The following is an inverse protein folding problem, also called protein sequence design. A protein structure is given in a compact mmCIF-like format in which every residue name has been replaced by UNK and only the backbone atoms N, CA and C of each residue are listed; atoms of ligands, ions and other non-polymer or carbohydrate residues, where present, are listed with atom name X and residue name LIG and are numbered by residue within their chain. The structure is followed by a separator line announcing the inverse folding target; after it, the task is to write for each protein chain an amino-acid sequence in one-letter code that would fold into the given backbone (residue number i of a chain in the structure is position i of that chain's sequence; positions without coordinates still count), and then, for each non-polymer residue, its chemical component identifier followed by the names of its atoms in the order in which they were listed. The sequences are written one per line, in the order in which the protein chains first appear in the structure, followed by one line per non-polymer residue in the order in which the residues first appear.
data_IF_793969384627
#
_entry.id   IF_793969384627
#
_cell.length_a   1.000
_cell.length_b   1.000
_cell.length_c   1.000
_cell.angle_alpha   90.00
_cell.angle_beta   90.00
_cell.angle_gamma   90.00
#
_symmetry.space_group_name_H-M   'P 1'
#
loop_
_entity.id
_entity.type
_entity.pdbx_description
1 polymer ?
#
# COMPACT_ATOMS: atom_id res chain seq x y z
N UNK A 1 11.49 -5.55 27.23
CA UNK A 1 13.04 -5.15 26.33
C UNK A 1 12.50 -4.60 25.11
N UNK A 2 13.20 -3.94 23.81
CA UNK A 2 13.06 -4.02 22.53
C UNK A 2 14.61 -4.13 21.75
N UNK A 3 14.41 -4.97 20.87
CA UNK A 3 15.53 -5.14 20.26
C UNK A 3 15.19 -5.03 18.46
N UNK A 4 15.98 -4.05 17.71
CA UNK A 4 15.80 -3.47 16.00
C UNK A 4 16.88 -3.80 15.60
N UNK A 5 16.62 -4.91 14.32
CA UNK A 5 17.89 -5.38 13.62
C UNK A 5 17.56 -5.07 11.93
N UNK A 6 18.92 -4.32 11.55
CA UNK A 6 18.91 -3.32 10.40
C UNK A 6 20.08 -4.12 9.39
N UNK A 7 19.65 -4.27 8.48
CA UNK A 7 20.39 -4.64 7.17
C UNK A 7 22.02 -3.92 7.43
N UNK A 8 22.77 -4.46 7.56
CA UNK A 8 24.06 -3.59 7.24
C UNK A 8 25.25 -3.44 6.19
N UNK A 9 24.51 -3.84 4.61
CA UNK A 9 25.54 -3.46 3.58
C UNK A 9 26.08 -4.72 3.28
N UNK A 10 26.06 -4.59 2.25
CA UNK A 10 27.14 -6.16 0.88
C UNK A 10 27.88 -6.00 1.93
N UNK A 11 28.49 -7.61 2.42
CA UNK A 11 29.61 -8.05 2.53
C UNK A 11 30.06 -7.99 4.45
N UNK A 12 28.28 -7.74 4.84
CA UNK A 12 28.23 -7.44 6.23
C UNK A 12 27.84 -9.16 6.74
N UNK A 13 27.85 -9.07 8.11
CA UNK A 13 27.36 -10.07 8.94
C UNK A 13 25.85 -10.37 8.21
N UNK A 14 25.86 -12.03 8.03
CA UNK A 14 24.39 -11.95 7.00
C UNK A 14 23.27 -12.80 8.21
N UNK A 15 22.69 -12.26 8.43
CA UNK A 15 21.19 -13.08 9.47
C UNK A 15 20.10 -13.38 8.55
N UNK A 16 20.47 -13.90 7.46
CA UNK A 16 19.22 -14.72 7.14
C UNK A 16 18.05 -15.99 7.82
N UNK A 17 18.90 -16.66 9.01
CA UNK A 17 17.81 -17.26 9.71
C UNK A 17 16.88 -16.09 10.41
N UNK A 18 17.12 -15.44 10.37
CA UNK A 18 16.04 -13.71 11.34
C UNK A 18 15.79 -13.33 10.37
N UNK A 19 15.63 -13.67 9.01
CA UNK A 19 14.46 -12.63 8.17
C UNK A 19 15.51 -11.84 7.21
N UNK A 20 16.55 -11.43 7.36
CA UNK A 20 17.71 -10.68 6.43
C UNK A 20 17.69 -11.23 5.25
N UNK A 21 17.06 -10.80 4.19
CA UNK A 21 16.85 -11.25 2.78
C UNK A 21 18.02 -10.67 2.16
N UNK A 22 18.43 -11.50 1.07
CA UNK A 22 19.40 -10.78 0.00
C UNK A 22 20.33 -9.53 0.15
N UNK A 23 21.10 -9.68 1.00
CA UNK A 23 21.67 -8.08 1.36
C UNK A 23 21.90 -7.15 0.13
N UNK A 24 22.13 -6.07 0.82
CA UNK A 24 22.25 -5.18 -0.56
C UNK A 24 22.45 -3.74 -0.30
N UNK A 25 23.89 -2.89 -0.38
CA UNK A 25 24.10 -1.42 -0.10
C UNK A 25 22.77 -0.64 0.29
N UNK A 26 21.91 -0.86 -1.10
CA UNK A 26 20.73 -0.44 -0.60
C UNK A 26 19.44 -0.50 0.48
N UNK A 27 20.02 -1.40 0.63
CA UNK A 27 19.25 -1.67 2.12
C UNK A 27 20.01 -1.37 3.23
N UNK A 28 20.58 -0.85 3.15
CA UNK A 28 21.64 -0.43 4.54
C UNK A 28 20.48 0.28 5.54
N UNK A 29 20.48 -0.15 6.94
CA UNK A 29 19.75 0.47 7.87
C UNK A 29 18.42 0.74 7.72
N UNK A 30 17.37 -0.32 6.87
CA UNK A 30 16.39 -0.92 6.57
C UNK A 30 16.24 -1.62 7.78
N UNK A 31 15.42 -1.57 8.85
CA UNK A 31 14.92 -2.03 9.75
C UNK A 31 13.92 -3.78 9.18
N UNK A 32 14.64 -5.00 9.39
CA UNK A 32 14.03 -5.98 9.14
C UNK A 32 13.80 -6.56 9.97
N UNK A 33 13.72 -6.75 11.45
CA UNK A 33 12.76 -7.31 11.95
C UNK A 33 13.29 -6.73 13.48
N UNK A 34 12.19 -6.76 14.10
CA UNK A 34 12.07 -6.22 15.75
C UNK A 34 11.50 -6.79 16.72
N UNK A 35 12.12 -7.14 18.26
CA UNK A 35 11.84 -8.42 18.56
C UNK A 35 11.28 -7.44 20.21
N UNK A 36 10.08 -7.73 20.58
CA UNK A 36 10.03 -7.24 22.07
C UNK A 36 10.11 -7.90 23.17
N UNK A 37 10.57 -7.93 24.32
CA UNK A 37 10.61 -9.21 25.23
C UNK A 37 9.75 -8.21 26.64
N UNK A 38 9.33 -9.48 27.24
CA UNK A 38 8.93 -8.68 28.84
C UNK A 38 9.46 -9.08 29.76
N UNK A 39 8.93 -8.40 31.06
CA UNK A 39 10.01 -8.38 32.47
C UNK A 39 10.81 -9.64 32.74
N UNK A 40 9.99 -10.80 32.36
CA UNK A 40 10.75 -11.68 32.36
C UNK A 40 11.93 -12.54 31.22
N UNK A 41 11.71 -11.98 30.37
CA UNK A 41 12.86 -11.95 28.76
C UNK A 41 12.19 -13.02 28.36
N UNK A 42 11.01 -13.48 28.14
CA UNK A 42 10.47 -14.10 26.95
C UNK A 42 9.63 -12.82 26.07
N UNK A 43 9.94 -13.56 24.79
CA UNK A 43 9.53 -13.36 23.29
C UNK A 43 7.95 -12.47 23.58
N UNK A 44 8.03 -11.53 23.75
CA UNK A 44 6.48 -10.82 23.70
C UNK A 44 5.61 -10.59 22.14
N UNK A 45 6.66 -9.71 21.55
CA UNK A 45 5.92 -9.86 19.99
C UNK A 45 7.71 -9.94 18.84
N UNK A 46 7.27 -10.37 17.73
CA UNK A 46 8.28 -10.37 16.65
C UNK A 46 7.78 -9.37 15.57
N UNK A 47 8.58 -9.08 15.10
CA UNK A 47 7.93 -8.14 13.35
C UNK A 47 9.19 -8.72 12.71
N UNK A 48 8.91 -9.30 11.32
CA UNK A 48 9.64 -9.50 10.48
C UNK A 48 9.22 -8.73 8.95
N UNK A 49 10.13 -8.39 8.42
CA UNK A 49 10.22 -7.30 6.87
C UNK A 49 10.95 -8.06 5.93
N UNK A 50 10.31 -8.90 4.87
CA UNK A 50 11.11 -8.67 3.86
C UNK A 50 11.53 -7.80 2.69
N UNK A 51 12.86 -7.39 3.13
CA UNK A 51 13.04 -6.06 2.02
C UNK A 51 13.63 -6.17 0.76
N UNK A 52 13.08 -5.96 -0.51
CA UNK A 52 13.24 -6.38 -2.01
C UNK A 52 13.97 -5.07 -2.64
N UNK A 53 14.90 -5.37 -3.63
CA UNK A 53 15.20 -4.05 -4.51
C UNK A 53 15.24 -4.50 -5.99
N UNK A 54 14.70 -3.51 -6.50
CA UNK A 54 14.64 -3.84 -8.12
C UNK A 54 15.84 -2.24 -8.50
N UNK A 55 16.29 -2.74 -9.70
CA UNK A 55 17.33 -2.13 -10.25
C UNK A 55 16.26 -0.84 -11.17
N UNK A 56 16.64 0.46 -11.12
CA UNK A 56 16.07 1.57 -11.74
C UNK A 56 16.40 1.49 -13.30
N UNK A 57 15.96 1.32 -14.13
CA UNK A 57 16.28 2.15 -15.31
C UNK A 57 17.14 3.19 -15.41
N UNK A 58 18.60 2.88 -15.41
CA UNK A 58 19.73 3.82 -15.68
C UNK A 58 20.56 3.91 -17.39
N UNK A 59 20.72 5.47 -17.52
CA UNK A 59 21.26 5.84 -18.47
C UNK A 59 22.61 5.74 -18.27
N UNK A 60 23.58 5.16 -16.84
CA UNK A 60 24.85 5.64 -16.60
C UNK A 60 24.86 4.07 -15.67
N UNK A 61 25.82 3.48 -16.68
CA UNK A 61 26.01 1.61 -16.11
C UNK A 61 27.05 1.99 -14.66
N UNK A 62 27.30 3.46 -14.77
CA UNK A 62 28.33 3.02 -13.11
C UNK A 62 27.59 3.58 -12.45
N UNK A 63 25.77 3.75 -12.05
CA UNK A 63 25.55 4.07 -11.04
C UNK A 63 24.27 3.27 -11.07
N UNK A 64 24.98 2.56 -9.64
CA UNK A 64 23.41 1.97 -9.58
C UNK A 64 22.58 1.99 -8.26
N UNK A 65 20.95 1.91 -8.88
CA UNK A 65 19.98 2.84 -8.56
C UNK A 65 18.92 1.81 -8.02
N UNK A 66 18.42 1.71 -7.19
CA UNK A 66 17.66 0.53 -6.96
C UNK A 66 16.39 1.35 -6.13
N UNK A 67 15.49 0.58 -5.99
CA UNK A 67 13.62 1.03 -5.86
C UNK A 67 13.45 -0.01 -4.59
N UNK A 68 13.59 0.61 -3.23
CA UNK A 68 13.58 -0.57 -2.16
C UNK A 68 12.69 -0.62 -1.85
N UNK A 69 11.68 -1.57 -1.26
CA UNK A 69 10.20 -1.98 -0.68
C UNK A 69 10.39 -3.48 0.13
N UNK A 70 8.92 -2.81 0.63
CA UNK A 70 8.51 -4.22 1.60
C UNK A 70 7.78 -5.31 0.76
N UNK A 71 8.40 -6.00 0.32
CA UNK A 71 7.43 -7.32 -0.28
C UNK A 71 6.86 -8.29 1.10
N UNK A 72 7.17 -8.18 1.91
CA UNK A 72 6.57 -9.08 2.89
C UNK A 72 6.78 -8.43 4.69
N UNK A 73 5.48 -8.76 5.18
CA UNK A 73 5.34 -8.12 6.79
C UNK A 73 4.94 -9.43 7.49
N UNK A 74 5.24 -9.78 8.31
CA UNK A 74 4.85 -10.92 9.46
C UNK A 74 5.03 -10.30 10.75
N UNK A 75 4.00 -10.36 11.82
CA UNK A 75 4.22 -10.00 12.85
C UNK A 75 3.26 -11.45 13.56
N UNK A 76 3.94 -11.62 14.99
CA UNK A 76 3.62 -12.44 16.00
C UNK A 76 3.19 -12.34 17.27
N UNK A 77 2.33 -12.22 17.88
CA UNK A 77 1.87 -12.17 19.10
C UNK A 77 2.13 -13.16 19.82
N UNK A 78 2.94 -13.15 21.44
CA UNK A 78 3.16 -14.26 22.19
C UNK A 78 2.14 -13.91 23.26
N UNK A 79 2.06 -15.15 23.90
CA UNK A 79 0.90 -15.41 25.21
C UNK A 79 2.02 -15.66 26.48
N UNK A 80 2.66 -15.73 26.35
CA UNK A 80 3.73 -16.00 27.61
C UNK A 80 4.36 -17.10 27.95
N UNK A 81 3.46 -18.58 26.96
CA UNK A 81 3.80 -19.37 27.36
C UNK A 81 4.54 -20.22 25.35
N UNK A 82 4.56 -21.71 24.89
CA UNK A 82 5.10 -21.67 23.69
C UNK A 82 4.26 -21.10 22.78
N UNK A 83 2.74 -20.49 22.96
CA UNK A 83 2.10 -20.35 21.52
C UNK A 83 2.21 -19.01 21.12
N UNK A 84 1.51 -18.90 20.28
CA UNK A 84 1.47 -18.01 19.47
C UNK A 84 0.09 -17.38 18.43
N UNK A 85 -0.08 -16.51 17.99
CA UNK A 85 -0.73 -16.05 17.16
C UNK A 85 -0.16 -15.02 15.56
N UNK A 86 -0.04 -15.67 14.51
CA UNK A 86 0.51 -14.26 13.42
C UNK A 86 -0.16 -13.89 12.34
N UNK A 87 0.21 -12.91 11.94
CA UNK A 87 -0.25 -12.33 11.26
C UNK A 87 0.58 -12.04 9.68
N UNK A 88 0.05 -12.12 8.29
CA UNK A 88 1.48 -11.40 7.37
C UNK A 88 0.30 -10.67 6.04
N UNK A 89 1.47 -9.89 5.82
CA UNK A 89 0.64 -9.16 4.88
C UNK A 89 1.86 -9.44 3.49
N UNK A 90 1.61 -9.10 2.50
CA UNK A 90 2.00 -9.15 0.68
C UNK A 90 1.96 -7.74 0.24
N UNK A 91 2.65 -7.39 -0.45
CA UNK A 91 2.56 -6.19 -1.26
C UNK A 91 3.73 -6.18 -2.71
N UNK A 92 3.24 -6.14 -3.81
CA UNK A 92 3.36 -6.21 -4.86
C UNK A 92 3.54 -4.40 -5.95
N UNK A 93 4.61 -4.45 -6.46
CA UNK A 93 4.90 -2.84 -6.77
C UNK A 93 5.51 -2.61 -7.88
N UNK A 94 5.29 -1.63 -9.13
CA UNK A 94 5.31 -1.33 -10.09
C UNK A 94 6.95 -0.90 -10.08
N UNK A 95 7.32 -0.21 -11.46
CA UNK A 95 8.35 0.19 -11.76
C UNK A 95 8.87 1.60 -11.02
N UNK A 96 7.77 2.39 -10.80
CA UNK A 96 7.23 3.81 -10.19
C UNK A 96 6.97 3.86 -8.54
N UNK A 97 7.17 2.77 -7.91
CA UNK A 97 7.02 2.55 -6.96
C UNK A 97 5.17 2.49 -6.24
N UNK A 98 4.50 2.36 -7.06
CA UNK A 98 3.36 2.36 -6.42
C UNK A 98 2.86 0.91 -6.28
N UNK A 99 2.17 0.80 -5.44
CA UNK A 99 1.72 -0.84 -4.90
C UNK A 99 0.30 -1.43 -5.76
N UNK A 100 0.76 -2.03 -7.10
CA UNK A 100 -0.35 -2.61 -7.43
C UNK A 100 -1.35 -4.14 -6.82
N UNK A 101 -0.78 -4.52 -6.09
CA UNK A 101 -0.99 -5.56 -5.48
C UNK A 101 -0.77 -5.76 -3.90
N UNK A 102 -1.82 -6.06 -2.75
CA UNK A 102 -1.34 -6.45 -1.74
C UNK A 102 -2.30 -7.48 -1.04
N UNK A 103 -2.25 -7.99 -0.60
CA UNK A 103 -2.86 -9.72 0.19
C UNK A 103 -2.71 -9.35 2.00
N UNK A 104 -3.72 -9.41 2.50
CA UNK A 104 -3.69 -9.60 3.78
C UNK A 104 -4.22 -10.85 4.26
N UNK A 105 -2.89 -11.42 4.90
CA UNK A 105 -3.35 -12.84 4.85
C UNK A 105 -3.95 -13.54 6.43
N UNK A 106 -4.58 -13.05 7.07
CA UNK A 106 -5.12 -13.10 8.63
C UNK A 106 -4.15 -14.20 9.27
N UNK A 107 -4.51 -15.06 9.74
CA UNK A 107 -3.90 -15.92 10.39
C UNK A 107 -3.01 -16.72 9.55
N UNK A 108 -1.59 -16.77 10.15
CA UNK A 108 -0.57 -17.80 9.68
C UNK A 108 0.32 -18.53 10.56
N UNK A 109 0.76 -19.45 10.09
CA UNK A 109 1.59 -20.14 10.80
C UNK A 109 3.02 -19.81 10.40
N UNK A 110 4.07 -19.44 11.40
CA UNK A 110 5.41 -19.27 11.16
C UNK A 110 5.93 -20.71 10.78
N UNK A 111 6.22 -20.78 9.69
CA UNK A 111 7.37 -21.78 9.25
C UNK A 111 8.56 -22.15 9.64
N UNK A 112 9.08 -20.84 10.16
CA UNK A 112 10.88 -20.25 10.59
C UNK A 112 11.00 -18.81 11.13
N UNK A 113 12.28 -18.75 12.04
CA UNK A 113 12.42 -17.58 12.63
C UNK A 113 13.00 -16.14 11.54
N UNK A 114 12.57 -16.52 10.61
CA UNK A 114 12.99 -15.41 9.25
C UNK A 114 11.48 -14.90 8.54
N UNK A 115 10.58 -15.23 9.21
CA UNK A 115 8.62 -14.74 8.74
C UNK A 115 8.79 -15.09 7.42
N UNK A 116 9.01 -16.46 7.10
CA UNK A 116 8.66 -17.43 6.54
C UNK A 116 7.36 -18.14 7.19
N UNK A 117 6.09 -18.39 6.71
CA UNK A 117 4.82 -18.63 6.85
C UNK A 117 3.99 -19.40 6.03
N UNK A 118 3.03 -20.37 6.63
CA UNK A 118 1.90 -21.13 6.10
C UNK A 118 0.81 -20.32 6.18
N UNK A 119 -0.01 -19.75 4.82
CA UNK A 119 -1.87 -19.27 5.16
C UNK A 119 -2.50 -20.69 5.52
N UNK A 120 -3.19 -20.52 7.05
CA UNK A 120 -4.15 -21.73 7.00
C UNK A 120 -5.34 -21.50 7.44
N UNK A 121 -5.79 -20.94 6.98
CA UNK A 121 -7.58 -19.67 7.41
C UNK A 121 -7.68 -19.49 5.56
N UNK A 122 -9.17 -19.30 5.68
CA UNK A 122 -9.82 -18.49 4.34
C UNK A 122 -10.58 -17.32 4.64
N UNK A 123 -9.41 -16.49 5.54
CA UNK A 123 -9.39 -15.42 5.47
C UNK A 123 -8.78 -14.14 4.95
N UNK A 124 -8.01 -14.74 3.99
CA UNK A 124 -7.57 -13.52 3.21
C UNK A 124 -8.03 -12.64 2.24
N UNK A 125 -7.49 -11.31 2.12
CA UNK A 125 -8.00 -10.01 1.41
C UNK A 125 -7.36 -9.56 0.50
N UNK A 126 -7.21 -9.68 -0.36
CA UNK A 126 -6.67 -9.61 -1.69
C UNK A 126 -6.98 -7.58 -2.41
N UNK A 127 -6.20 -6.92 -2.68
CA UNK A 127 -5.83 -6.14 -3.06
C UNK A 127 -5.75 -5.90 -4.52
N UNK A 128 -6.28 -5.47 -5.80
CA UNK A 128 -5.27 -4.87 -6.89
C UNK A 128 -5.56 -3.37 -7.18
N UNK A 129 -4.56 -2.19 -7.38
CA UNK A 129 -4.84 -1.38 -7.82
C UNK A 129 -3.72 -1.04 -9.22
N UNK A 130 -4.32 -0.68 -9.69
CA UNK A 130 -4.19 -0.06 -11.42
C UNK A 130 -4.12 2.15 -11.42
N UNK A 131 -3.11 2.37 -12.25
CA UNK A 131 -2.68 3.99 -12.02
C UNK A 131 -3.44 4.43 -13.02
N UNK A 132 -3.88 5.49 -13.08
CA UNK A 132 -3.92 6.19 -14.10
C UNK A 132 -2.41 7.02 -14.73
N UNK A 133 -1.96 7.25 -15.58
CA UNK A 133 -0.44 7.56 -16.32
C UNK A 133 -0.83 9.13 -17.22
N UNK A 134 0.46 9.40 -17.22
CA UNK A 134 0.75 10.45 -18.37
C UNK A 134 2.51 10.78 -17.94
N UNK A 135 2.92 9.77 -19.05
CA UNK A 135 4.36 9.66 -19.57
C UNK A 135 4.77 10.85 -19.76
N UNK A 136 4.26 12.11 -20.68
CA UNK A 136 4.90 13.36 -21.30
C UNK A 136 5.35 14.17 -20.04
N UNK A 137 4.17 14.25 -19.15
CA UNK A 137 4.57 14.35 -17.98
C UNK A 137 5.05 14.38 -16.34
N UNK A 138 5.47 13.07 -16.20
CA UNK A 138 5.83 11.66 -15.38
C UNK A 138 4.85 11.46 -14.36
N UNK A 139 3.68 11.68 -14.82
CA UNK A 139 2.47 11.43 -13.62
C UNK A 139 2.40 9.95 -13.50
N UNK A 140 2.62 9.48 -12.63
CA UNK A 140 2.55 7.59 -12.76
C UNK A 140 1.44 7.42 -11.00
N UNK A 141 1.38 8.36 -10.07
CA UNK A 141 1.10 8.27 -8.84
C UNK A 141 -0.58 8.27 -8.53
N UNK A 142 -1.23 8.25 -9.86
CA UNK A 142 -2.68 8.80 -9.45
C UNK A 142 -3.14 7.68 -9.84
N UNK A 143 -3.94 6.70 -8.34
CA UNK A 143 -4.96 5.60 -8.87
C UNK A 143 -6.02 5.61 -9.27
N UNK A 144 -6.70 4.76 -10.41
CA UNK A 144 -7.49 4.93 -11.57
C UNK A 144 -8.55 3.76 -11.21
N UNK A 145 -7.86 2.71 -10.53
CA UNK A 145 -8.90 1.79 -10.04
C UNK A 145 -8.34 0.92 -8.82
N UNK A 146 -8.95 0.40 -7.85
CA UNK A 146 -8.67 -0.17 -6.92
C UNK A 146 -10.21 -1.22 -6.73
N UNK A 147 -9.53 -2.68 -6.16
CA UNK A 147 -10.36 -3.74 -6.39
C UNK A 147 -10.20 -5.02 -5.22
N UNK A 148 -10.93 -4.95 -4.52
CA UNK A 148 -10.71 -5.93 -3.23
C UNK A 148 -11.82 -7.21 -3.45
N UNK A 149 -10.73 -8.39 -3.25
CA UNK A 149 -11.56 -9.32 -3.05
C UNK A 149 -11.03 -10.53 -1.92
N UNK A 150 -12.56 -11.45 -1.59
CA UNK A 150 -11.96 -12.42 -0.74
C UNK A 150 -11.55 -13.14 -0.98
N UNK A 151 -10.84 -14.59 0.38
CA UNK A 151 -10.65 -15.43 -0.11
C UNK A 151 -10.82 -16.55 -1.72
N UNK A 152 -12.02 -16.56 -1.59
CA UNK A 152 -12.65 -16.98 -2.63
C UNK A 152 -12.51 -16.23 -4.11
N UNK A 153 -11.71 -15.20 -3.88
CA UNK A 153 -12.00 -14.16 -5.33
C UNK A 153 -13.19 -13.18 -5.83
N UNK A 154 -14.42 -13.47 -4.87
CA UNK A 154 -15.16 -12.81 -4.93
C UNK A 154 -15.41 -11.55 -4.61
N UNK A 155 -15.49 -10.04 -5.96
CA UNK A 155 -15.34 -8.90 -5.47
C UNK A 155 -15.93 -8.36 -4.32
N UNK A 156 -15.34 -7.77 -3.50
CA UNK A 156 -16.28 -7.68 -2.11
C UNK A 156 -16.22 -5.96 -1.84
N UNK A 157 -14.86 -4.89 -3.12
CA UNK A 157 -15.07 -3.73 -2.69
C UNK A 157 -14.30 -3.25 -4.35
N UNK A 158 -14.82 -2.42 -5.07
CA UNK A 158 -14.48 -1.62 -6.00
C UNK A 158 -14.57 -0.32 -6.22
N UNK A 159 -13.64 0.28 -6.30
CA UNK A 159 -13.71 2.23 -6.65
C UNK A 159 -12.53 2.01 -8.25
N UNK A 160 -13.53 3.34 -8.82
CA UNK A 160 -13.04 3.26 -9.97
C UNK A 160 -12.73 5.33 -9.98
N UNK A 161 -11.91 5.76 -10.27
CA UNK A 161 -11.17 7.05 -10.43
C UNK A 161 -10.94 7.76 -12.09
N UNK A 162 -11.65 9.03 -12.08
CA UNK A 162 -11.34 9.52 -13.99
C UNK A 162 -10.85 10.91 -13.20
N UNK A 163 -9.63 11.42 -14.22
CA UNK A 163 -8.88 12.52 -13.69
C UNK A 163 -9.50 13.24 -14.59
N UNK A 164 -9.63 15.00 -14.93
CA UNK A 164 -9.26 15.49 -15.81
C UNK A 164 -10.47 15.80 -16.71
N UNK A 165 -11.36 14.93 -16.63
CA UNK A 165 -12.51 14.80 -17.33
C UNK A 165 -11.73 13.79 -18.93
N UNK A 166 -11.06 12.90 -18.62
CA UNK A 166 -10.50 12.30 -19.42
C UNK A 166 -10.75 10.80 -19.20
N UNK A 167 -10.31 10.16 -20.17
CA UNK A 167 -10.59 8.46 -20.32
C UNK A 167 -10.50 8.12 -19.13
N UNK A 168 -10.77 6.50 -18.61
CA UNK A 168 -10.02 5.69 -17.60
C UNK A 168 -8.59 5.32 -18.11
N UNK A 169 -7.87 5.63 -17.07
CA UNK A 169 -6.55 5.46 -17.14
C UNK A 169 -5.94 6.56 -17.30
N UNK A 170 -6.07 7.31 -17.94
CA UNK A 170 -5.83 8.83 -18.13
C UNK A 170 -5.63 10.03 -17.10
N UNK A 171 -4.56 10.39 -17.05
CA UNK A 171 -4.44 11.78 -16.33
C UNK A 171 -3.68 13.02 -16.97
N UNK A 172 -3.93 14.48 -16.51
CA UNK A 172 -3.10 15.87 -17.31
C UNK A 172 -2.20 16.48 -16.02
N UNK A 173 -3.27 16.66 -14.90
CA UNK A 173 -2.90 17.99 -14.20
C UNK A 173 -3.31 16.96 -12.73
N UNK A 174 -4.28 15.67 -12.81
CA UNK A 174 -4.98 15.00 -10.86
C UNK A 174 -6.14 15.15 -10.63
N UNK A 175 -7.02 16.22 -10.84
CA UNK A 175 -7.81 16.62 -10.74
C UNK A 175 -9.51 15.65 -10.88
N UNK A 176 -9.90 14.75 -9.82
CA UNK A 176 -10.60 13.76 -9.50
C UNK A 176 -11.98 14.35 -10.24
N UNK A 177 -12.18 14.06 -11.56
CA UNK A 177 -13.65 14.38 -11.93
C UNK A 177 -14.87 13.47 -11.49
N UNK A 178 -14.28 12.06 -11.73
CA UNK A 178 -15.27 11.58 -11.72
C UNK A 178 -14.98 10.05 -10.56
N UNK A 179 -15.75 9.28 -9.56
CA UNK A 179 -15.25 8.45 -8.61
C UNK A 179 -16.60 7.65 -8.84
N UNK A 180 -16.52 6.41 -9.10
CA UNK A 180 -17.62 5.26 -9.12
C UNK A 180 -16.84 4.17 -7.72
N UNK A 181 -18.17 4.08 -6.59
CA UNK A 181 -17.97 2.87 -5.82
C UNK A 181 -18.69 2.09 -5.48
N UNK A 182 -18.44 0.37 -5.35
CA UNK A 182 -19.15 -0.57 -5.01
C UNK A 182 -19.67 -0.34 -4.46
N UNK A 183 -21.28 0.01 -4.34
CA UNK A 183 -22.13 -0.12 -3.01
C UNK A 183 -22.52 -1.45 -2.77
N UNK A 184 -22.24 -2.82 -3.37
CA UNK A 184 -23.11 -4.00 -2.78
C UNK A 184 -22.50 -5.10 -3.56
N UNK A 185 -22.62 -5.88 -3.47
CA UNK A 185 -22.76 -7.73 -4.39
C UNK A 185 -23.33 -7.66 -5.42
N UNK A 186 -24.70 -6.53 -5.80
CA UNK A 186 -25.88 -6.83 -6.43
C UNK A 186 -24.92 -6.12 -7.63
N UNK A 187 -23.42 -5.12 -7.92
CA UNK A 187 -23.07 -4.87 -8.92
C UNK A 187 -23.43 -2.92 -8.73
N UNK A 188 -24.32 -2.22 -7.94
CA UNK A 188 -24.52 -1.25 -7.80
C UNK A 188 -23.87 -0.19 -7.38
N UNK A 189 -23.37 0.87 -8.14
CA UNK A 189 -22.21 1.96 -7.95
C UNK A 189 -22.85 3.99 -7.59
N UNK A 190 -21.97 3.74 -6.16
CA UNK A 190 -22.56 5.21 -5.90
C UNK A 190 -21.57 5.80 -6.96
N UNK A 191 -21.98 6.95 -7.63
CA UNK A 191 -21.46 7.78 -8.18
C UNK A 191 -21.12 8.93 -8.54
N UNK A 192 -20.36 9.43 -7.58
CA UNK A 192 -19.87 11.47 -6.95
C UNK A 192 -19.23 11.61 -8.24
N UNK A 193 -19.40 12.82 -9.02
CA UNK A 193 -19.11 13.56 -9.93
C UNK A 193 -18.62 14.93 -9.59
N UNK A 194 -17.53 15.66 -9.66
CA UNK A 194 -16.70 16.84 -9.12
C UNK A 194 -16.18 17.72 -10.50
N UNK A 195 -17.23 19.35 -10.54
CA UNK A 195 -16.56 20.09 -11.30
C UNK A 195 -15.81 21.03 -10.45
N UNK A 196 -14.72 21.53 -11.68
CA UNK A 196 -14.00 22.95 -11.75
C UNK A 196 -14.03 24.00 -11.86
N UNK A 197 -13.71 25.21 -11.29
CA UNK A 197 -13.35 26.05 -11.96
C UNK A 197 -12.46 26.38 -12.71
N UNK A 198 -12.07 27.81 -13.43
CA UNK A 198 -10.87 27.98 -14.58
C UNK A 198 -9.90 27.78 -14.01
N UNK A 199 -9.59 27.76 -12.36
CA UNK A 199 -8.56 28.14 -11.52
C UNK A 199 -8.53 26.39 -11.17
N UNK A 200 -9.20 25.51 -11.22
CA UNK A 200 -9.03 24.28 -10.31
C UNK A 200 -9.68 24.24 -9.57
N UNK A 201 -10.66 24.78 -8.56
CA UNK A 201 -10.92 24.86 -7.55
C UNK A 201 -12.53 23.91 -7.31
N UNK A 202 -12.37 23.11 -6.97
CA UNK A 202 -13.85 22.11 -6.70
C UNK A 202 -14.91 23.22 -6.75
N UNK A 203 -16.24 23.49 -7.59
CA UNK A 203 -17.38 23.89 -7.51
C UNK A 203 -18.55 23.50 -7.37
N UNK A 204 -18.64 22.30 -7.47
CA UNK A 204 -19.93 21.21 -7.63
C UNK A 204 -19.73 20.01 -7.48
N UNK A 205 -20.75 19.49 -6.57
CA UNK A 205 -20.24 17.77 -6.16
C UNK A 205 -21.75 16.87 -6.55
N UNK A 206 -21.96 16.33 -6.95
CA UNK A 206 -22.99 15.16 -7.51
C UNK A 206 -22.97 13.98 -6.71
N UNK A 207 -24.14 13.38 -6.43
CA UNK A 207 -23.90 11.85 -5.91
C UNK A 207 -24.85 11.31 -6.46
N UNK A 208 -24.88 10.32 -6.98
CA UNK A 208 -25.88 9.07 -7.67
C UNK A 208 -26.95 8.83 -6.72
N UNK A 209 -26.82 9.00 -5.66
CA UNK A 209 -27.74 8.91 -4.39
C UNK A 209 -28.39 9.73 -3.97
N UNK A 210 -28.64 10.99 -4.83
CA UNK A 210 -29.84 12.24 -4.45
C UNK A 210 -28.96 13.02 -3.79
N UNK A 211 -27.39 13.28 -2.91
CA UNK A 211 -27.62 13.68 -2.26
C UNK A 211 -26.66 14.66 -2.57
N UNK A 212 -27.16 16.36 -2.96
CA UNK A 212 -26.58 17.40 -3.46
C UNK A 212 -25.91 17.78 -2.24
N UNK A 213 -24.37 18.05 -1.96
CA UNK A 213 -23.71 18.82 -1.06
C UNK A 213 -23.34 19.70 -1.89
N UNK A 214 -23.57 21.05 -1.94
CA UNK A 214 -22.89 22.41 -2.28
C UNK A 214 -22.30 23.11 -0.90
N UNK A 215 -20.83 22.37 -1.09
CA UNK A 215 -19.96 23.43 -0.20
C UNK A 215 -19.49 24.93 -1.18
N UNK A 216 -20.35 25.32 -0.69
CA UNK A 216 -20.05 27.47 -1.02
C UNK A 216 -18.94 27.36 -0.19
N UNK A 217 -17.74 27.21 -0.70
CA UNK A 217 -16.02 27.68 0.06
C UNK A 217 -16.25 29.18 -0.06
N UNK A 218 -17.19 29.78 0.65
CA UNK A 218 -17.30 31.16 1.00
C UNK A 218 -16.38 31.53 1.44
N UNK A 219 -15.88 32.27 -0.24
CA UNK A 219 -14.91 33.54 0.29
C UNK A 219 -15.63 34.49 0.81
N UNK A 220 -15.61 34.62 2.17
CA UNK A 220 -16.14 35.83 2.68
C UNK A 220 -15.07 37.14 2.55
N UNK A 221 -14.93 37.80 1.61
CA UNK A 221 -14.76 39.11 1.29
C UNK A 221 -15.77 40.18 1.69
N UNK A 222 -16.17 40.84 2.37
CA UNK A 222 -16.71 41.54 2.77
C UNK A 222 -15.74 42.83 3.81
N UNK A 223 -15.07 43.64 3.33
CA UNK A 223 -14.52 44.76 4.21
C UNK A 223 -15.37 45.84 3.95
N UNK A 224 -16.47 46.47 4.26
CA UNK A 224 -16.83 47.71 4.32
C UNK A 224 -15.60 48.63 4.65
N UNK A 225 -15.35 49.91 4.20
CA UNK A 225 -14.68 50.96 4.67
C UNK A 225 -15.46 51.93 5.43
#
# INVERSE_FOLDING_TARGET
MTKHYFHQSENSVNDSSRGEFSDHIAKKGREYRTETYDDTESLYNLSVQKWEAKPLPNEDPEKDRNFLFASRSVQASYDGNEGYRATASESDYDDWGNVIASRDLGEVTLDDNAGNFTDILEDRINQTIQYAQNTDKYLYGFSSQSETTDFHENVIGRETRYYDQLPFGEVSFGNLTQKDQLLNASGELLTTKIEYDEHRIAHQIYQSAGIHVDRDVGLASVFPT
#
